data_IF_883932214929
#
_entry.id   IF_883932214929
#
_cell.length_a   1.000
_cell.length_b   1.000
_cell.length_c   1.000
_cell.angle_alpha   90.00
_cell.angle_beta   90.00
_cell.angle_gamma   90.00
#
_symmetry.space_group_name_H-M   'P 1'
#
loop_
_entity.id
_entity.type
_entity.pdbx_description
1 polymer ?
#
# COMPACT_ATOMS: atom_id res chain seq x y z
N UNK A 1 18.45 13.50 -28.67
CA UNK A 1 18.55 14.03 -27.44
C UNK A 1 17.02 13.57 -26.92
N UNK A 2 16.15 13.34 -27.65
CA UNK A 2 14.62 12.61 -27.19
C UNK A 2 14.82 11.42 -26.58
N UNK A 3 15.49 10.38 -27.47
CA UNK A 3 16.37 9.36 -27.19
C UNK A 3 17.21 8.89 -26.04
N UNK A 4 17.96 9.70 -26.13
CA UNK A 4 19.03 9.73 -24.69
C UNK A 4 17.94 10.15 -23.43
N UNK A 5 16.69 11.34 -23.29
CA UNK A 5 16.04 11.73 -21.89
C UNK A 5 14.90 10.33 -21.84
N UNK A 6 14.49 9.82 -22.82
CA UNK A 6 13.69 8.53 -22.62
C UNK A 6 14.58 7.46 -21.98
N UNK A 7 15.77 6.97 -22.45
CA UNK A 7 16.48 5.60 -22.00
C UNK A 7 16.79 6.47 -20.25
N UNK A 8 17.39 7.49 -20.33
CA UNK A 8 17.86 8.28 -18.57
C UNK A 8 16.33 8.01 -17.62
N UNK A 9 15.64 8.57 -18.20
CA UNK A 9 14.05 8.71 -17.47
C UNK A 9 13.87 6.58 -16.95
N UNK A 10 13.70 5.88 -17.76
CA UNK A 10 13.57 4.73 -18.12
C UNK A 10 14.67 4.43 -16.97
N UNK A 11 15.76 4.70 -17.08
CA UNK A 11 17.12 3.90 -16.63
C UNK A 11 17.13 4.10 -14.84
N UNK A 12 16.81 5.65 -14.80
CA UNK A 12 16.36 5.92 -13.30
C UNK A 12 15.42 5.45 -12.56
N UNK A 13 14.41 5.45 -13.29
CA UNK A 13 13.00 4.89 -12.71
C UNK A 13 13.11 3.29 -12.15
N UNK A 14 13.68 2.47 -13.57
CA UNK A 14 14.18 0.99 -13.35
C UNK A 14 14.95 0.60 -12.21
N UNK A 15 15.72 1.33 -12.04
CA UNK A 15 16.95 0.90 -11.05
C UNK A 15 16.58 1.37 -9.55
N UNK A 16 16.00 2.54 -9.55
CA UNK A 16 15.08 2.54 -8.31
C UNK A 16 13.97 1.72 -7.74
N UNK A 17 13.27 1.34 -8.90
CA UNK A 17 12.16 0.87 -8.28
C UNK A 17 12.80 -0.44 -8.00
N UNK A 18 13.83 -1.54 -8.63
CA UNK A 18 14.48 -2.63 -8.39
C UNK A 18 15.30 -2.55 -6.73
N UNK A 19 16.15 -1.55 -6.69
CA UNK A 19 16.85 -0.81 -5.76
C UNK A 19 15.63 -0.82 -4.42
N UNK A 20 14.39 -0.63 -4.06
CA UNK A 20 13.67 -0.33 -3.32
C UNK A 20 12.92 -1.81 -3.32
N UNK A 21 12.47 -2.49 -4.23
CA UNK A 21 12.19 -3.70 -4.12
C UNK A 21 13.16 -4.94 -3.49
N UNK A 22 14.21 -4.76 -3.61
CA UNK A 22 15.57 -5.65 -2.87
C UNK A 22 15.67 -5.30 -1.47
N UNK A 23 15.49 -3.59 -1.02
CA UNK A 23 15.91 -3.45 -0.09
C UNK A 23 14.42 -3.43 0.99
N UNK A 24 13.19 -3.34 0.50
CA UNK A 24 11.85 -3.55 1.39
C UNK A 24 11.81 -4.86 1.28
N UNK A 25 12.31 -6.02 0.68
CA UNK A 25 11.98 -7.56 0.33
C UNK A 25 12.91 -7.76 1.59
N UNK A 26 14.01 -7.06 2.23
CA UNK A 26 14.49 -7.49 3.29
C UNK A 26 14.10 -7.57 4.77
N UNK A 27 13.06 -6.15 4.54
CA UNK A 27 12.52 -5.85 6.09
C UNK A 27 11.19 -6.13 6.06
N UNK A 28 10.25 -6.68 4.97
CA UNK A 28 9.00 -7.79 5.04
C UNK A 28 8.13 -7.72 4.12
N UNK A 29 6.94 -7.18 3.90
CA UNK A 29 6.19 -7.97 2.46
C UNK A 29 6.20 -7.23 1.67
N UNK A 30 6.34 -7.47 0.50
CA UNK A 30 6.18 -6.54 -0.85
C UNK A 30 4.57 -5.56 -0.90
N UNK A 31 3.32 -6.69 -0.36
CA UNK A 31 2.26 -6.31 -0.39
C UNK A 31 2.27 -5.22 0.30
N UNK A 32 3.08 -4.86 1.19
CA UNK A 32 3.18 -3.39 2.17
C UNK A 32 3.50 -1.81 1.60
N UNK A 33 4.58 -2.47 0.64
CA UNK A 33 5.03 -1.12 -0.39
C UNK A 33 4.11 -0.36 -0.91
N UNK A 34 4.77 1.07 -1.40
CA UNK A 34 4.51 1.87 -2.11
C UNK A 34 5.39 2.65 -2.69
N UNK A 35 4.87 2.74 -3.66
CA UNK A 35 5.97 3.83 -4.58
C UNK A 35 5.60 4.92 -4.58
N UNK A 36 6.14 5.78 -5.06
CA UNK A 36 6.09 7.37 -5.32
C UNK A 36 6.91 7.62 -6.35
N UNK A 37 6.24 8.02 -7.77
CA UNK A 37 7.23 9.07 -8.27
C UNK A 37 7.10 10.65 -8.25
N UNK A 38 8.26 10.87 -8.90
CA UNK A 38 8.11 12.74 -8.49
C UNK A 38 8.36 13.07 -9.70
N UNK A 39 8.01 13.59 -10.13
CA UNK A 39 8.42 14.33 -11.98
C UNK A 39 9.34 15.52 -11.43
N UNK A 40 9.79 16.27 -12.07
CA UNK A 40 10.98 17.42 -12.29
C UNK A 40 10.30 18.56 -11.84
N UNK A 41 8.73 18.87 -12.09
CA UNK A 41 7.97 19.77 -11.43
C UNK A 41 7.31 19.71 -10.37
N UNK A 42 7.87 18.48 -9.49
CA UNK A 42 6.96 18.57 -8.55
C UNK A 42 5.85 17.95 -8.15
N UNK A 43 5.18 17.32 -9.38
CA UNK A 43 4.18 16.36 -9.38
C UNK A 43 4.50 15.12 -8.84
N UNK A 44 3.79 14.42 -8.45
CA UNK A 44 3.75 13.52 -7.60
C UNK A 44 2.66 12.22 -8.07
N UNK A 45 3.21 10.86 -8.17
CA UNK A 45 1.88 10.08 -8.36
C UNK A 45 2.31 8.78 -7.16
N UNK A 46 1.36 8.39 -6.41
CA UNK A 46 1.50 7.08 -5.77
C UNK A 46 1.19 6.54 -6.18
N UNK A 47 1.37 5.31 -5.46
CA UNK A 47 1.18 3.87 -6.29
C UNK A 47 1.26 2.45 -5.11
N UNK A 48 0.49 1.32 -5.31
CA UNK A 48 0.92 0.02 -4.61
C UNK A 48 2.23 0.01 -5.68
N UNK A 49 3.54 -0.46 -4.41
CA UNK A 49 4.82 -1.46 -5.95
C UNK A 49 4.17 -2.93 -6.09
N UNK A 50 2.95 -3.26 -6.28
CA UNK A 50 2.83 -4.34 -6.25
C UNK A 50 1.81 -4.44 -8.06
N UNK A 51 1.75 -5.86 -8.32
CA UNK A 51 1.18 -6.00 -10.08
C UNK A 51 -0.55 -6.00 -9.21
N UNK A 52 -1.60 -6.25 -10.19
CA UNK A 52 -2.60 -5.79 -10.32
C UNK A 52 -3.81 -7.04 -9.88
N UNK A 53 -2.69 -8.37 -9.52
CA UNK A 53 -3.03 -9.59 -8.93
C UNK A 53 -4.54 -10.33 -9.55
N UNK A 54 -4.79 -10.23 -10.62
CA UNK A 54 -5.70 -10.84 -11.74
C UNK A 54 -6.14 -11.93 -11.09
N UNK A 55 -5.16 -13.16 -10.55
CA UNK A 55 -5.71 -14.31 -10.05
C UNK A 55 -6.90 -14.44 -9.03
N UNK A 56 -6.95 -13.50 -8.04
CA UNK A 56 -7.48 -13.07 -6.99
C UNK A 56 -8.69 -12.83 -8.01
N UNK A 57 -8.96 -11.57 -8.84
CA UNK A 57 -10.47 -11.36 -9.50
C UNK A 57 -10.58 -11.93 -10.00
N UNK A 58 -10.25 -12.98 -11.25
CA UNK A 58 -10.84 -14.09 -11.62
C UNK A 58 -11.65 -15.06 -10.56
N UNK A 59 -10.99 -15.11 -9.53
CA UNK A 59 -11.48 -16.10 -8.37
C UNK A 59 -12.76 -15.19 -7.69
N UNK A 60 -12.45 -14.14 -7.46
CA UNK A 60 -13.82 -13.69 -7.27
C UNK A 60 -15.10 -13.27 -7.64
N UNK A 61 -14.69 -13.15 -9.28
CA UNK A 61 -15.79 -13.60 -10.05
C UNK A 61 -16.57 -14.67 -9.99
N UNK A 62 -15.99 -15.76 -9.44
CA UNK A 62 -16.38 -17.13 -9.63
C UNK A 62 -17.34 -17.21 -7.90
N UNK A 63 -17.38 -16.11 -7.47
CA UNK A 63 -17.92 -16.40 -6.30
C UNK A 63 -16.95 -16.63 -5.59
N UNK A 64 -16.00 -16.64 -5.33
CA UNK A 64 -14.87 -17.36 -4.00
C UNK A 64 -14.49 -16.06 -3.23
N UNK A 65 -14.07 -16.08 -1.86
CA UNK A 65 -13.60 -15.47 -0.98
C UNK A 65 -12.35 -15.35 -1.02
N UNK A 66 -11.76 -14.38 -1.43
CA UNK A 66 -10.26 -13.63 -1.53
C UNK A 66 -9.63 -12.93 -0.42
N UNK A 67 -8.42 -13.70 0.01
CA UNK A 67 -7.88 -12.69 1.01
C UNK A 67 -6.62 -12.09 0.17
N UNK A 68 -6.67 -10.55 0.03
CA UNK A 68 -5.60 -10.34 -0.97
C UNK A 68 -5.39 -9.05 0.06
N UNK A 69 -4.11 -8.22 -0.03
CA UNK A 69 -3.42 -7.33 0.93
C UNK A 69 -3.63 -6.09 0.87
N UNK A 70 -4.46 -5.13 0.90
CA UNK A 70 -4.99 -3.73 0.73
C UNK A 70 -3.99 -2.57 1.31
N UNK A 71 -2.84 -2.91 1.90
CA UNK A 71 -2.19 -2.24 2.98
C UNK A 71 -1.09 -1.40 2.02
N UNK A 72 -0.65 -1.86 0.89
CA UNK A 72 -0.10 -1.42 -0.25
C UNK A 72 -0.62 -0.17 -0.50
N UNK A 73 -1.85 -0.17 -1.22
CA UNK A 73 -3.17 0.64 -1.84
C UNK A 73 -3.81 1.53 -0.98
N UNK A 74 -3.77 1.46 0.55
CA UNK A 74 -4.00 1.93 1.89
C UNK A 74 -3.16 3.32 1.53
N UNK A 75 -1.87 2.63 1.96
CA UNK A 75 -0.58 3.80 2.49
C UNK A 75 -0.33 4.20 0.82
N UNK A 76 -0.82 3.95 -0.32
CA UNK A 76 -0.39 4.81 -1.71
C UNK A 76 -1.57 6.22 -1.51
N UNK A 77 -2.76 6.03 -1.09
CA UNK A 77 -3.73 7.02 -0.75
C UNK A 77 -3.72 7.67 0.50
N UNK A 78 -3.08 7.28 1.68
CA UNK A 78 -2.55 7.97 2.55
C UNK A 78 -1.37 9.15 2.36
N UNK A 79 -0.53 8.64 1.43
CA UNK A 79 0.60 9.44 1.15
C UNK A 79 0.09 10.68 0.32
N UNK A 80 -0.87 10.15 -0.84
CA UNK A 80 -1.23 10.83 -1.63
C UNK A 80 -2.51 11.95 -1.22
N UNK A 81 -3.18 11.75 0.26
CA UNK A 81 -4.04 12.66 0.76
C UNK A 81 -3.15 13.50 1.44
N UNK A 82 -2.23 12.96 2.48
CA UNK A 82 -1.19 13.95 3.19
C UNK A 82 -0.52 15.10 2.06
N UNK A 83 -0.28 14.47 0.87
CA UNK A 83 0.70 15.54 0.13
C UNK A 83 -0.48 16.50 -0.64
N UNK A 84 -1.87 16.32 -0.92
CA UNK A 84 -3.03 16.66 -1.15
C UNK A 84 -3.21 18.19 0.02
N UNK A 85 -3.25 17.73 1.19
CA UNK A 85 -3.54 18.20 2.33
C UNK A 85 -2.58 19.39 2.34
N UNK A 86 -0.96 19.43 2.16
CA UNK A 86 0.15 19.86 2.22
C UNK A 86 0.00 21.06 1.04
N UNK A 87 -0.12 20.39 0.02
CA UNK A 87 -0.69 21.67 -1.18
C UNK A 87 -1.60 22.50 -1.08
N UNK A 88 -2.58 22.08 -0.45
CA UNK A 88 -3.94 22.95 -0.40
C UNK A 88 -4.19 23.45 1.01
N UNK A 89 -3.27 23.22 2.25
CA UNK A 89 -2.99 23.61 3.12
C UNK A 89 -4.22 23.09 3.87
N UNK A 90 -4.93 22.11 3.73
CA UNK A 90 -5.98 21.63 4.47
C UNK A 90 -5.34 20.06 5.76
N UNK A 91 -5.25 21.17 6.73
CA UNK A 91 -4.87 19.99 8.05
C UNK A 91 -5.64 19.28 8.63
N UNK A 92 -6.52 18.96 8.10
CA UNK A 92 -7.72 17.65 8.54
C UNK A 92 -7.64 16.67 7.74
N UNK A 93 -7.41 16.82 6.32
CA UNK A 93 -7.32 15.84 5.22
C UNK A 93 -5.87 15.38 5.71
N UNK A 94 -4.62 15.69 5.83
CA UNK A 94 -3.63 15.66 6.43
C UNK A 94 -3.68 14.70 7.61
N UNK A 95 -4.29 14.93 8.89
CA UNK A 95 -4.85 13.90 9.88
C UNK A 95 -5.43 12.67 9.37
N UNK A 96 -6.63 13.43 9.13
CA UNK A 96 -7.49 12.18 8.82
C UNK A 96 -6.46 11.00 7.64
N UNK A 97 -5.76 11.06 6.97
CA UNK A 97 -4.65 10.92 6.30
C UNK A 97 -3.71 9.55 7.53
N UNK A 98 -3.45 10.27 8.65
CA UNK A 98 -2.44 9.50 9.51
C UNK A 98 -3.04 8.80 10.58
N UNK A 99 -4.43 9.52 10.95
CA UNK A 99 -5.40 8.41 11.65
C UNK A 99 -5.84 7.09 10.78
N UNK A 100 -5.97 7.17 9.46
CA UNK A 100 -6.42 6.02 8.72
C UNK A 100 -5.13 4.89 8.93
N UNK A 101 -3.66 5.51 8.38
CA UNK A 101 -3.21 4.67 8.68
C UNK A 101 -2.96 4.02 9.76
N UNK A 102 -3.08 4.71 10.57
CA UNK A 102 -2.46 4.17 12.32
C UNK A 102 -3.62 3.46 12.46
N UNK A 103 -4.70 3.19 12.32
CA UNK A 103 -6.07 2.64 12.21
C UNK A 103 -5.56 1.24 11.81
N UNK A 104 -5.13 0.98 10.31
CA UNK A 104 -4.80 0.23 9.51
C UNK A 104 -3.43 -0.72 10.10
N UNK A 105 -2.26 -0.16 10.85
CA UNK A 105 -1.19 -0.70 11.59
C UNK A 105 -1.79 -1.12 12.61
N UNK A 106 -2.49 -0.44 13.67
CA UNK A 106 -3.58 -1.48 14.71
C UNK A 106 -4.42 -2.02 14.53
N UNK A 107 -4.93 -2.67 13.68
CA UNK A 107 -5.58 -3.43 13.02
C UNK A 107 -4.63 -4.49 13.26
N UNK A 108 -3.45 -4.51 12.24
CA UNK A 108 -2.07 -5.75 12.21
C UNK A 108 -2.11 -5.76 13.18
N UNK A 109 -1.50 -5.09 14.19
CA UNK A 109 -0.78 -5.09 15.95
C UNK A 109 -1.78 -6.40 16.55
N UNK A 110 -3.11 -5.83 16.47
CA UNK A 110 -4.62 -6.48 16.95
C UNK A 110 -4.09 -7.81 17.06
N UNK A 111 -3.52 -8.65 15.52
CA UNK A 111 -3.96 -9.66 15.18
C UNK A 111 -4.54 -10.30 13.90
N UNK A 112 -5.01 -9.17 13.44
CA UNK A 112 -6.01 -9.36 12.18
C UNK A 112 -5.51 -8.78 11.08
N UNK A 113 -5.59 -9.86 10.15
CA UNK A 113 -4.82 -9.56 9.21
C UNK A 113 -5.27 -10.54 8.25
N UNK A 114 -4.76 -10.06 6.35
CA UNK A 114 -4.52 -11.04 5.64
C UNK A 114 -3.80 -12.22 5.63
N UNK A 115 -4.70 -13.20 4.75
CA UNK A 115 -3.41 -14.26 4.99
C UNK A 115 -2.53 -14.49 4.49
N UNK A 116 -1.95 -13.25 3.05
CA UNK A 116 -0.41 -13.32 3.13
C UNK A 116 0.55 -12.79 4.90
N UNK A 117 0.09 -12.14 5.38
CA UNK A 117 0.64 -11.62 6.36
C UNK A 117 0.24 -12.45 7.38
N UNK A 118 -0.44 -13.14 8.25
CA UNK A 118 -0.81 -14.34 8.89
C UNK A 118 0.26 -15.13 8.66
N UNK A 119 0.75 -15.71 7.45
CA UNK A 119 1.91 -16.19 7.30
C UNK A 119 3.23 -15.99 7.88
N UNK A 120 3.46 -14.69 7.96
CA UNK A 120 4.92 -14.07 8.04
C UNK A 120 4.90 -14.04 9.80
N UNK A 121 3.89 -14.05 10.52
CA UNK A 121 4.06 -14.02 12.00
C UNK A 121 4.40 -15.10 12.68
N UNK A 122 5.78 -14.52 13.42
CA UNK A 122 6.17 -15.90 14.45
C UNK A 122 5.38 -16.04 15.93
N UNK A 123 5.23 -17.07 16.02
CA UNK A 123 4.18 -17.04 17.25
C UNK A 123 2.49 -17.83 17.16
N UNK A 124 1.69 -17.37 18.27
CA UNK A 124 0.61 -18.18 18.02
C UNK A 124 0.26 -17.08 16.67
N UNK A 125 -0.94 -18.13 16.11
CA UNK A 125 -1.41 -18.09 14.80
C UNK A 125 -2.51 -16.90 14.58
N UNK A 126 -2.28 -15.36 13.76
CA UNK A 126 -3.11 -14.52 13.83
C UNK A 126 -4.49 -15.05 13.34
N UNK A 127 -5.31 -14.09 13.50
CA UNK A 127 -6.71 -14.09 12.74
C UNK A 127 -6.84 -14.09 11.24
N UNK A 128 -6.60 -14.58 10.73
CA UNK A 128 -6.32 -14.70 9.06
C UNK A 128 -7.80 -14.43 8.65
N UNK A 129 -8.26 -13.07 8.15
CA UNK A 129 -9.30 -12.93 7.55
C UNK A 129 -9.43 -12.25 6.02
N UNK A 130 -10.55 -12.65 5.16
CA UNK A 130 -10.85 -11.74 3.79
C UNK A 130 -10.26 -10.30 3.86
N UNK A 131 -10.14 -9.77 2.66
CA UNK A 131 -10.20 -8.42 2.19
C UNK A 131 -11.07 -7.54 2.76
N UNK A 132 -12.07 -8.12 2.76
CA UNK A 132 -13.80 -7.48 2.79
C UNK A 132 -13.66 -7.13 5.00
N UNK A 133 -13.24 -8.81 5.10
CA UNK A 133 -13.63 -8.17 6.55
C UNK A 133 -11.78 -7.71 7.64
N UNK A 134 -10.95 -7.26 6.55
CA UNK A 134 -10.09 -7.01 7.05
C UNK A 134 -10.35 -5.07 7.17
N UNK A 135 -10.52 -4.28 5.55
CA UNK A 135 -11.34 -3.34 5.41
C UNK A 135 -12.26 -3.07 6.29
N UNK A 136 -13.41 -3.76 7.28
CA UNK A 136 -13.97 -3.69 7.89
C UNK A 136 -13.88 -3.33 9.28
N UNK A 137 -12.53 -4.05 9.38
CA UNK A 137 -11.86 -3.64 10.37
C UNK A 137 -11.60 -2.92 11.20
N UNK A 138 -10.19 -1.92 10.19
CA UNK A 138 -9.94 -0.53 9.91
C UNK A 138 -10.86 0.45 9.78
N UNK A 139 -12.15 -0.29 9.74
CA UNK A 139 -13.28 1.21 9.55
C UNK A 139 -13.69 1.29 11.09
N UNK A 140 -13.66 -0.07 11.70
CA UNK A 140 -14.49 -0.04 13.07
C UNK A 140 -13.30 1.02 14.13
N UNK A 141 -11.67 0.63 13.55
CA UNK A 141 -10.83 1.22 14.23
C UNK A 141 -10.84 3.15 13.91
N UNK A 142 -11.14 3.20 12.67
CA UNK A 142 -11.10 4.44 12.68
C UNK A 142 -12.34 5.24 12.80
N UNK A 143 -13.66 5.23 12.96
CA UNK A 143 -14.74 5.59 13.27
C UNK A 143 -14.84 5.32 14.65
N UNK A 144 -13.74 4.80 15.50
CA UNK A 144 -14.06 4.94 17.31
C UNK A 144 -13.56 6.02 17.56
#
# INVERSE_FOLDING_TARGET
EYRRQRQMCIRDSYDGDVMSDMVSTAFGSLAMMTSVLVAPDGTTEYEAAHGTVTRHYYRYLQGEKTSTNPMATIFAWTGALRKRGQLDGLADLAAFADKLEAASLDTIRAGVMTKDLAGLVEGPAPKAVTSEDFLHAIRARLEA
#
